data_IF_880526150923
#
_entry.id   IF_880526150923
#
_cell.length_a   1.000
_cell.length_b   1.000
_cell.length_c   1.000
_cell.angle_alpha   90.00
_cell.angle_beta   90.00
_cell.angle_gamma   90.00
#
_symmetry.space_group_name_H-M   'P 1'
#
loop_
_entity.id
_entity.type
_entity.pdbx_description
1 polymer ?
#
# COMPACT_ATOMS: atom_id res chain seq x y z
N UNK A 1 1.80 -48.80 -47.29
CA UNK A 1 0.24 -48.38 -46.89
C UNK A 1 0.60 -48.34 -45.00
N UNK A 2 1.39 -47.80 -44.72
CA UNK A 2 1.27 -47.94 -43.00
C UNK A 2 2.96 -46.95 -42.16
N UNK A 3 3.60 -46.22 -43.28
CA UNK A 3 4.86 -45.20 -42.57
C UNK A 3 4.27 -43.79 -42.14
N UNK A 4 3.78 -43.47 -42.97
CA UNK A 4 2.79 -42.33 -43.24
C UNK A 4 1.71 -42.06 -41.68
N UNK A 5 1.18 -43.07 -41.36
CA UNK A 5 0.50 -43.14 -40.16
C UNK A 5 0.82 -43.23 -39.16
N UNK A 6 1.88 -43.67 -38.99
CA UNK A 6 2.80 -43.79 -37.55
C UNK A 6 3.65 -42.22 -37.62
N UNK A 7 3.90 -41.53 -38.33
CA UNK A 7 4.83 -40.34 -38.59
C UNK A 7 3.53 -39.28 -38.22
N UNK A 8 2.44 -39.39 -38.65
CA UNK A 8 1.08 -38.26 -37.89
C UNK A 8 0.59 -38.51 -36.50
N UNK A 9 0.70 -39.84 -35.56
CA UNK A 9 0.67 -39.65 -34.43
C UNK A 9 1.72 -39.20 -33.43
N UNK A 10 2.96 -39.06 -34.04
CA UNK A 10 4.47 -38.55 -33.38
C UNK A 10 4.27 -37.38 -33.48
N UNK A 11 3.87 -36.67 -34.36
CA UNK A 11 3.44 -35.42 -34.27
C UNK A 11 2.33 -34.71 -33.85
N UNK A 12 1.40 -35.46 -33.67
CA UNK A 12 0.06 -35.01 -32.60
C UNK A 12 0.39 -34.74 -31.09
N UNK A 13 1.28 -35.50 -30.60
CA UNK A 13 2.04 -36.02 -29.17
C UNK A 13 3.07 -35.01 -28.63
N UNK A 14 3.70 -33.94 -29.68
CA UNK A 14 4.99 -33.13 -29.11
C UNK A 14 3.89 -31.81 -28.48
N UNK A 15 2.74 -31.55 -29.18
CA UNK A 15 1.87 -30.40 -28.95
C UNK A 15 1.27 -29.71 -27.54
N UNK A 16 1.29 -31.13 -27.03
CA UNK A 16 0.66 -31.22 -25.41
C UNK A 16 1.55 -30.89 -24.39
N UNK A 17 2.65 -30.40 -24.36
CA UNK A 17 3.62 -30.08 -23.56
C UNK A 17 3.63 -28.78 -23.13
N UNK A 18 3.01 -27.67 -23.61
CA UNK A 18 3.42 -26.31 -23.73
C UNK A 18 2.75 -25.17 -23.19
N UNK A 19 1.79 -25.69 -22.09
CA UNK A 19 0.72 -24.88 -21.15
C UNK A 19 0.52 -25.13 -20.17
N UNK A 20 1.60 -24.88 -19.35
CA UNK A 20 1.29 -25.58 -17.81
C UNK A 20 2.58 -23.74 -17.26
N UNK A 21 2.81 -22.97 -18.07
CA UNK A 21 3.52 -21.43 -16.93
C UNK A 21 3.01 -20.26 -17.28
N UNK A 22 1.66 -19.89 -17.59
CA UNK A 22 0.76 -18.76 -17.90
C UNK A 22 0.43 -18.34 -16.54
N UNK A 23 0.36 -19.45 -15.36
CA UNK A 23 -0.43 -18.92 -13.98
C UNK A 23 0.54 -18.88 -12.92
N UNK A 24 1.54 -18.24 -13.51
CA UNK A 24 2.11 -17.53 -11.65
C UNK A 24 1.78 -16.46 -11.78
N UNK A 25 1.05 -15.41 -10.64
CA UNK A 25 0.50 -14.29 -10.35
C UNK A 25 2.08 -13.37 -10.29
N UNK A 26 2.24 -12.58 -11.48
CA UNK A 26 3.82 -11.88 -11.77
C UNK A 26 4.10 -11.30 -10.38
N UNK A 27 5.23 -11.78 -9.63
CA UNK A 27 5.50 -11.17 -8.09
C UNK A 27 4.99 -9.34 -8.50
N UNK A 28 4.23 -9.28 -6.79
CA UNK A 28 4.04 -7.85 -7.29
C UNK A 28 4.97 -6.99 -6.84
N UNK A 29 6.15 -6.57 -6.67
CA UNK A 29 6.82 -6.07 -6.24
C UNK A 29 7.13 -4.83 -7.53
N UNK A 30 7.09 -3.95 -6.59
CA UNK A 30 7.04 -2.58 -7.88
C UNK A 30 8.40 -2.87 -8.02
N UNK A 31 8.38 -2.21 -10.05
CA UNK A 31 9.46 -2.15 -10.81
C UNK A 31 10.00 -0.82 -10.69
N UNK A 32 11.77 -1.23 -10.79
CA UNK A 32 12.47 -0.35 -10.81
C UNK A 32 11.89 1.52 -12.32
N UNK A 33 11.43 2.42 -11.63
CA UNK A 33 11.74 3.50 -12.30
C UNK A 33 12.71 3.35 -13.92
N UNK A 34 12.07 3.61 -15.22
CA UNK A 34 12.76 3.48 -16.24
C UNK A 34 13.74 4.53 -16.53
N UNK A 35 15.01 4.50 -16.80
CA UNK A 35 15.73 5.66 -17.04
C UNK A 35 14.95 6.76 -18.13
N UNK A 36 15.08 7.66 -17.36
CA UNK A 36 14.49 9.49 -18.02
C UNK A 36 12.57 8.97 -18.04
N UNK A 37 12.18 8.34 -17.33
CA UNK A 37 10.78 8.41 -16.73
C UNK A 37 10.62 9.40 -16.42
N UNK A 38 9.20 10.52 -16.79
CA UNK A 38 9.17 11.43 -15.89
C UNK A 38 7.46 11.61 -16.10
N UNK A 39 6.75 12.15 -14.94
CA UNK A 39 4.68 12.05 -15.16
C UNK A 39 4.86 13.51 -15.13
N UNK A 40 3.52 13.65 -15.88
CA UNK A 40 2.86 15.00 -15.57
C UNK A 40 2.30 15.20 -14.00
N UNK A 41 2.49 16.18 -13.67
CA UNK A 41 2.21 15.88 -11.89
C UNK A 41 0.23 16.07 -11.87
N UNK A 42 0.20 16.73 -12.38
CA UNK A 42 -1.48 17.07 -12.48
C UNK A 42 -2.14 15.78 -13.21
N UNK A 43 -1.43 15.30 -14.22
CA UNK A 43 -2.48 13.80 -14.64
C UNK A 43 -1.78 12.59 -13.53
N UNK A 44 -0.63 12.91 -12.84
CA UNK A 44 -0.32 12.01 -11.96
C UNK A 44 -1.69 11.77 -10.63
N UNK A 45 -1.21 13.48 -10.50
CA UNK A 45 -2.35 13.24 -9.22
C UNK A 45 -3.73 13.06 -9.67
N UNK A 46 -4.05 13.18 -10.57
CA UNK A 46 -5.82 12.81 -11.03
C UNK A 46 -5.93 11.24 -11.30
N UNK A 47 -4.76 10.79 -11.60
CA UNK A 47 -5.00 9.26 -11.74
C UNK A 47 -5.08 8.21 -10.71
N UNK A 48 -3.98 8.75 -9.46
CA UNK A 48 -3.93 8.32 -8.05
C UNK A 48 -5.24 8.86 -7.15
N UNK A 49 -5.45 9.93 -7.61
CA UNK A 49 -7.11 10.15 -6.90
C UNK A 49 -8.46 9.48 -7.42
N UNK A 50 -8.08 9.23 -8.55
CA UNK A 50 -8.96 7.75 -8.84
C UNK A 50 -9.01 6.30 -8.67
N UNK A 51 -7.74 5.81 -7.94
CA UNK A 51 -7.34 4.74 -7.58
C UNK A 51 -8.11 4.50 -6.15
N UNK A 52 -8.98 4.36 -6.17
CA UNK A 52 -10.03 4.00 -4.87
C UNK A 52 -10.00 2.72 -4.56
N UNK A 53 -9.34 1.52 -5.16
CA UNK A 53 -8.86 0.43 -4.16
C UNK A 53 -7.24 -0.21 -4.34
N UNK A 54 -7.18 -0.65 -3.39
CA UNK A 54 -5.65 -1.07 -3.30
C UNK A 54 -5.04 -1.67 -2.22
N UNK A 55 -4.19 -2.26 -2.44
CA UNK A 55 -3.15 -3.18 -1.32
C UNK A 55 -1.98 -2.36 -0.68
N UNK A 56 -1.55 -2.62 0.22
CA UNK A 56 -0.21 -2.27 0.34
C UNK A 56 0.58 -3.62 1.34
N UNK A 57 1.18 -3.99 1.22
CA UNK A 57 1.91 -5.28 2.27
C UNK A 57 3.36 -4.44 2.18
N UNK A 58 4.11 -4.34 3.59
CA UNK A 58 5.51 -3.87 4.18
C UNK A 58 5.47 -3.88 5.62
N UNK A 59 6.54 -2.85 6.17
CA UNK A 59 6.81 -2.38 7.33
C UNK A 59 6.32 -1.22 7.73
N UNK A 60 5.80 -1.31 9.08
CA UNK A 60 5.96 0.09 9.47
C UNK A 60 6.61 0.44 10.97
N UNK A 61 7.63 1.43 11.05
CA UNK A 61 8.17 2.03 12.14
C UNK A 61 7.99 3.20 12.93
N UNK A 62 7.71 3.16 13.81
CA UNK A 62 7.30 4.45 15.17
C UNK A 62 8.35 4.29 15.92
N UNK A 63 8.77 5.54 16.14
CA UNK A 63 9.85 6.06 16.91
C UNK A 63 9.32 7.80 17.62
N UNK A 64 9.49 7.46 18.68
CA UNK A 64 9.19 9.06 19.56
C UNK A 64 10.43 8.97 20.59
N UNK A 65 10.11 10.27 21.54
CA UNK A 65 11.14 10.43 22.39
C UNK A 65 11.75 9.51 23.37
N UNK A 66 10.86 8.86 23.59
CA UNK A 66 10.42 7.76 24.77
C UNK A 66 10.29 6.09 24.66
N UNK A 67 9.52 5.89 23.30
CA UNK A 67 9.34 4.74 23.36
C UNK A 67 9.63 4.85 21.58
N UNK A 68 9.25 3.66 20.84
CA UNK A 68 9.24 2.75 19.51
C UNK A 68 9.04 1.61 19.31
N UNK A 69 9.01 0.93 18.48
CA UNK A 69 8.55 -0.21 17.52
C UNK A 69 8.46 -0.19 15.95
N UNK A 70 8.19 -1.96 15.38
CA UNK A 70 7.92 -2.07 14.42
C UNK A 70 6.88 -3.25 14.09
N UNK A 71 6.03 -2.99 13.09
CA UNK A 71 5.22 -3.81 13.02
C UNK A 71 5.47 -4.16 11.18
N UNK A 72 5.08 -5.59 10.96
CA UNK A 72 4.49 -5.69 9.66
C UNK A 72 3.19 -5.11 9.15
N UNK A 73 2.98 -4.50 8.45
CA UNK A 73 1.73 -3.64 7.67
C UNK A 73 1.00 -4.57 6.16
N UNK A 74 -0.05 -4.62 6.86
CA UNK A 74 -1.03 -5.24 5.45
C UNK A 74 -2.23 -4.09 5.55
N UNK A 75 -2.47 -3.03 4.46
CA UNK A 75 -3.44 -1.98 4.41
C UNK A 75 -4.23 -2.12 3.28
N UNK A 76 -5.51 -2.88 3.19
CA UNK A 76 -6.30 -2.52 2.28
C UNK A 76 -7.05 -1.39 2.34
N UNK A 77 -7.21 -1.17 1.16
CA UNK A 77 -8.47 0.23 1.08
C UNK A 77 -9.29 -0.30 0.14
N UNK A 78 -10.69 0.32 0.20
CA UNK A 78 -11.37 0.15 -0.83
C UNK A 78 -12.63 1.37 -0.36
N UNK A 79 -12.18 2.25 -1.48
CA UNK A 79 -13.54 3.33 -1.52
C UNK A 79 -12.97 4.24 -0.23
N UNK A 80 -14.05 4.35 0.65
CA UNK A 80 -13.96 5.29 1.86
C UNK A 80 -13.94 4.40 3.09
N UNK A 81 -13.98 3.07 2.88
CA UNK A 81 -13.41 1.51 3.64
C UNK A 81 -12.01 1.16 3.87
N UNK A 82 -11.79 1.06 5.00
CA UNK A 82 -10.02 0.59 4.59
C UNK A 82 -9.74 -0.80 6.16
N UNK A 83 -9.02 -1.32 6.09
CA UNK A 83 -8.52 -2.44 6.98
C UNK A 83 -6.96 -2.50 7.02
N UNK A 84 -6.51 -2.09 8.37
CA UNK A 84 -4.95 -2.16 8.20
C UNK A 84 -4.72 -3.07 9.32
N UNK A 85 -3.84 -4.16 9.08
CA UNK A 85 -3.35 -5.19 10.28
C UNK A 85 -1.92 -5.09 9.99
N UNK A 86 -1.58 -5.09 12.01
CA UNK A 86 -0.20 -4.77 11.79
C UNK A 86 0.23 -6.06 12.65
N UNK A 87 1.29 -6.79 12.41
CA UNK A 87 1.42 -7.89 13.06
C UNK A 87 3.08 -8.01 13.38
N UNK A 88 3.52 -8.93 14.27
CA UNK A 88 4.59 -8.59 15.22
C UNK A 88 4.55 -7.50 15.43
N UNK A 89 6.08 -6.54 15.89
CA UNK A 89 6.22 -6.07 16.91
C UNK A 89 6.25 -4.49 17.22
N UNK A 90 4.81 -4.10 16.69
CA UNK A 90 3.82 -3.32 17.91
C UNK A 90 2.98 -3.31 18.76
N UNK A 91 3.13 -3.61 20.09
CA UNK A 91 2.30 -4.20 20.86
C UNK A 91 2.77 -5.60 21.46
N UNK A 92 3.22 -6.55 20.09
CA UNK A 92 3.15 -7.92 20.03
C UNK A 92 1.89 -9.20 20.33
N UNK A 93 1.05 -8.45 19.54
CA UNK A 93 0.19 -9.55 19.13
C UNK A 93 0.00 -8.81 17.94
N UNK A 94 -1.58 -9.11 17.43
CA UNK A 94 -1.85 -8.44 16.36
C UNK A 94 -2.88 -7.76 16.63
N UNK A 95 -2.52 -6.28 15.68
CA UNK A 95 -3.43 -4.70 15.91
C UNK A 95 -4.45 -4.97 14.52
N UNK A 96 -5.44 -5.03 14.64
CA UNK A 96 -6.24 -4.42 13.28
C UNK A 96 -7.15 -2.86 13.51
N UNK A 97 -6.78 -2.23 12.94
CA UNK A 97 -7.50 -0.90 12.49
C UNK A 97 -8.47 -0.99 11.12
N UNK A 98 -9.64 -0.82 11.01
CA UNK A 98 -10.39 -0.81 10.06
C UNK A 98 -11.47 0.36 10.40
N UNK A 99 -12.10 0.98 9.38
CA UNK A 99 -12.91 2.28 9.40
C UNK A 99 -13.92 2.49 7.85
N UNK A 100 -14.78 2.72 8.23
CA UNK A 100 -15.57 3.25 6.92
C UNK A 100 -16.67 4.69 7.63
N UNK A 101 -17.65 4.98 6.43
CA UNK A 101 -18.05 6.28 6.62
C UNK A 101 -18.89 6.45 8.06
N UNK A 102 -19.26 4.97 9.00
CA UNK A 102 -20.19 4.52 9.74
C UNK A 102 -19.33 4.80 11.07
N UNK A 103 -18.01 4.75 11.11
CA UNK A 103 -17.19 4.52 12.69
C UNK A 103 -16.20 3.86 12.20
N UNK A 104 -15.08 3.95 13.05
CA UNK A 104 -13.72 3.06 13.29
C UNK A 104 -13.98 1.89 14.41
N UNK A 105 -12.92 0.97 14.30
CA UNK A 105 -13.01 -0.58 14.98
C UNK A 105 -11.63 -0.48 15.28
N UNK A 106 -11.01 -0.29 16.73
CA UNK A 106 -9.37 -1.12 16.75
C UNK A 106 -10.05 -2.66 17.49
N UNK A 107 -8.94 -3.64 16.49
CA UNK A 107 -8.84 -4.91 17.39
C UNK A 107 -7.58 -5.76 17.75
N UNK A 108 -7.18 -5.86 19.13
CA UNK A 108 -5.96 -6.14 19.61
C UNK A 108 -6.11 -7.53 20.78
N UNK A 109 -5.31 -7.62 21.73
CA UNK A 109 -5.28 -8.62 22.81
C UNK A 109 -6.14 -8.14 23.81
N UNK A 110 -6.23 -6.79 23.95
CA UNK A 110 -6.88 -5.77 25.05
C UNK A 110 -8.28 -5.89 24.72
N UNK A 111 -9.05 -6.23 23.43
CA UNK A 111 -10.51 -6.61 22.90
C UNK A 111 -10.67 -5.95 21.38
N UNK A 112 -12.08 -5.26 21.37
CA UNK A 112 -12.66 -4.19 20.70
C UNK A 112 -12.82 -3.08 20.82
N UNK A 113 -12.65 -2.24 20.47
CA UNK A 113 -13.01 -0.59 20.74
C UNK A 113 -13.58 0.32 19.50
N UNK A 114 -14.32 0.90 19.60
CA UNK A 114 -15.06 1.28 18.41
C UNK A 114 -15.26 3.04 19.02
N UNK A 115 -15.04 3.96 17.78
CA UNK A 115 -15.29 5.48 17.55
C UNK A 115 -15.83 5.74 16.83
N UNK A 116 -16.48 6.78 16.84
CA UNK A 116 -16.59 7.65 15.20
C UNK A 116 -15.01 8.10 14.23
N UNK A 117 -14.39 7.82 15.10
CA UNK A 117 -12.83 8.46 14.20
C UNK A 117 -12.01 7.56 14.77
N UNK A 118 -10.86 7.13 13.69
CA UNK A 118 -9.72 6.06 13.34
C UNK A 118 -8.83 6.79 14.48
N UNK A 119 -8.77 8.57 14.22
CA UNK A 119 -7.40 9.10 15.08
C UNK A 119 -7.90 8.85 16.35
N UNK A 120 -9.05 8.77 16.73
CA UNK A 120 -9.18 8.75 18.29
C UNK A 120 -9.27 7.28 18.91
N UNK A 121 -9.35 6.45 18.00
CA UNK A 121 -8.58 5.08 18.42
C UNK A 121 -7.26 4.90 18.75
N UNK A 122 -6.57 5.15 17.90
CA UNK A 122 -5.03 5.21 17.52
C UNK A 122 -4.80 6.30 18.61
N UNK A 123 -4.87 7.31 18.80
CA UNK A 123 -4.93 8.13 20.49
C UNK A 123 -4.78 7.44 21.57
N UNK A 124 -5.86 7.06 21.51
CA UNK A 124 -6.17 5.97 23.36
C UNK A 124 -5.61 5.03 23.55
N UNK A 125 -5.20 4.23 22.23
CA UNK A 125 -4.61 2.95 22.60
C UNK A 125 -2.91 3.04 22.63
N UNK A 126 -2.31 4.40 21.72
CA UNK A 126 -1.25 4.25 21.49
C UNK A 126 -0.18 5.47 22.30
N UNK A 127 -1.30 6.97 22.07
CA UNK A 127 -1.36 8.00 22.82
C UNK A 127 -0.57 8.66 21.30
N UNK A 128 -0.68 8.12 20.09
CA UNK A 128 -0.22 9.10 19.12
C UNK A 128 -1.43 9.91 18.44
N UNK A 129 -1.29 11.24 18.09
CA UNK A 129 -2.22 11.65 16.95
C UNK A 129 -1.53 11.38 15.92
N UNK A 130 -2.25 10.62 14.64
CA UNK A 130 -1.50 10.10 13.68
C UNK A 130 -3.14 10.32 12.91
N UNK A 131 -3.01 11.18 11.96
CA UNK A 131 -4.30 11.60 10.77
C UNK A 131 -4.23 10.85 9.79
N UNK A 132 -5.22 9.68 10.36
CA UNK A 132 -5.20 8.34 8.99
C UNK A 132 -6.08 8.56 7.91
N UNK A 133 -6.86 9.73 7.71
CA UNK A 133 -7.79 10.19 6.79
C UNK A 133 -6.64 10.97 5.57
N UNK A 134 -5.56 11.81 6.32
CA UNK A 134 -4.30 12.19 5.40
C UNK A 134 -3.45 10.90 4.96
N UNK A 135 -3.53 10.18 5.93
CA UNK A 135 -2.68 9.24 5.40
C UNK A 135 -3.25 8.22 3.94
N UNK A 136 -4.32 8.16 3.88
CA UNK A 136 -4.87 7.47 2.51
C UNK A 136 -3.95 8.21 1.48
N UNK A 137 -4.06 9.63 1.63
CA UNK A 137 -3.31 10.14 0.27
C UNK A 137 -2.13 10.09 0.28
N UNK A 138 -1.40 10.27 0.98
CA UNK A 138 0.16 10.41 1.49
C UNK A 138 0.93 9.16 0.81
N UNK A 139 0.04 8.17 1.28
CA UNK A 139 0.50 7.17 1.11
C UNK A 139 0.84 6.75 -0.31
N UNK A 140 -0.21 7.14 -1.31
CA UNK A 140 -0.20 7.20 -2.49
C UNK A 140 0.92 7.71 -3.28
N UNK A 141 1.27 9.13 -2.74
CA UNK A 141 2.50 9.91 -2.65
C UNK A 141 1.59 11.51 -3.43
N UNK A 142 0.39 11.96 -3.14
CA UNK A 142 -0.69 12.94 -3.65
C UNK A 142 -0.53 13.72 -2.05
N UNK A 143 -0.82 15.04 -2.02
CA UNK A 143 -1.16 15.66 -0.81
C UNK A 143 -3.34 15.28 -0.45
N UNK A 144 -3.46 15.56 0.59
CA UNK A 144 -4.71 15.23 1.13
C UNK A 144 -5.32 16.42 0.71
N UNK A 145 -6.98 16.38 -0.22
CA UNK A 145 -7.19 17.39 -0.43
C UNK A 145 -7.46 18.90 0.43
N UNK A 146 -7.03 18.78 1.59
CA UNK A 146 -7.45 20.10 2.74
C UNK A 146 -6.26 20.50 3.31
N UNK A 147 -6.39 21.53 3.70
CA UNK A 147 -4.93 22.24 4.30
C UNK A 147 -3.69 22.90 3.49
N UNK A 148 -2.81 23.70 4.14
CA UNK A 148 -2.15 24.17 3.36
C UNK A 148 -0.58 23.22 2.83
N UNK A 149 -0.17 23.37 2.02
CA UNK A 149 0.81 22.67 1.22
C UNK A 149 1.80 23.36 0.87
N UNK A 150 3.12 22.62 1.20
CA UNK A 150 4.23 23.36 0.84
C UNK A 150 5.17 21.94 0.23
N UNK A 151 5.20 22.07 -0.98
CA UNK A 151 5.81 20.79 -2.15
C UNK A 151 7.25 20.44 -2.79
N UNK A 152 7.75 19.79 -2.65
CA UNK A 152 8.56 19.62 -3.74
C UNK A 152 8.18 18.58 -5.04
N UNK A 153 9.31 18.55 -5.95
CA UNK A 153 9.04 17.13 -7.23
C UNK A 153 10.20 16.89 -7.19
N UNK A 154 10.53 15.38 -7.29
CA UNK A 154 11.26 14.96 -7.59
C UNK A 154 11.91 15.11 -9.04
N UNK A 155 13.01 14.33 -9.76
CA UNK A 155 13.06 14.21 -11.12
C UNK A 155 12.17 13.41 -12.02
N UNK A 156 11.51 12.34 -11.38
CA UNK A 156 10.50 11.92 -11.88
C UNK A 156 9.48 12.19 -11.94
N UNK A 157 9.24 13.72 -11.56
CA UNK A 157 7.90 14.24 -11.46
C UNK A 157 7.23 13.99 -10.96
N UNK A 158 7.35 13.19 -9.72
CA UNK A 158 6.56 13.20 -8.61
C UNK A 158 6.60 13.65 -7.14
N UNK A 159 6.31 13.77 -5.92
CA UNK A 159 6.42 14.28 -4.92
C UNK A 159 7.66 13.87 -4.09
N UNK A 160 8.08 14.41 -3.84
CA UNK A 160 9.98 14.47 -3.04
C UNK A 160 9.87 14.80 -1.98
N UNK A 161 9.12 15.79 -1.22
CA UNK A 161 8.77 16.34 -0.08
C UNK A 161 7.38 16.77 -0.28
N UNK A 162 6.82 16.79 1.05
CA UNK A 162 5.33 17.55 1.50
C UNK A 162 5.33 17.66 2.82
N UNK A 163 4.80 18.93 2.63
CA UNK A 163 4.45 19.34 4.37
C UNK A 163 3.02 20.27 4.45
N UNK A 164 2.01 19.13 5.22
CA UNK A 164 0.78 19.76 5.16
C UNK A 164 -0.07 19.70 6.72
N UNK A 165 -0.48 20.37 7.00
CA UNK A 165 -1.12 20.47 8.48
C UNK A 165 0.10 20.38 10.09
N UNK A 166 1.25 20.50 9.63
CA UNK A 166 2.22 20.36 10.82
C UNK A 166 2.95 19.20 10.31
N UNK A 167 2.51 18.20 9.63
CA UNK A 167 3.59 17.00 9.07
C UNK A 167 4.17 17.31 8.34
N UNK A 168 5.48 16.91 8.51
CA UNK A 168 6.86 16.87 7.04
C UNK A 168 6.41 15.26 6.67
N UNK A 169 6.72 14.73 5.50
CA UNK A 169 7.01 14.02 4.56
C UNK A 169 7.97 13.99 3.37
N UNK A 170 8.71 13.16 3.86
CA UNK A 170 9.99 12.64 2.39
C UNK A 170 9.68 11.48 2.10
N UNK A 171 9.68 11.61 0.34
CA UNK A 171 9.64 9.91 -0.59
C UNK A 171 10.77 9.77 -0.83
N UNK A 172 11.69 9.21 -0.85
CA UNK A 172 12.61 8.73 -0.73
C UNK A 172 13.38 7.71 -1.79
N UNK A 173 12.23 6.76 -2.23
CA UNK A 173 12.16 5.85 -3.27
C UNK A 173 10.57 5.36 -3.75
N UNK A 174 10.57 5.48 -5.08
CA UNK A 174 9.38 4.96 -6.45
C UNK A 174 9.70 3.87 -7.05
N UNK A 175 8.46 2.98 -7.17
CA UNK A 175 8.51 2.28 -8.55
C UNK A 175 7.30 1.82 -8.87
N UNK A 176 7.31 1.31 -10.09
CA UNK A 176 6.11 1.32 -11.02
C UNK A 176 5.29 0.03 -10.38
N UNK A 177 3.57 0.08 -10.01
CA UNK A 177 2.86 -0.43 -9.86
C UNK A 177 1.79 -0.28 -9.99
N UNK A 178 0.63 -1.12 -10.35
CA UNK A 178 -0.75 -0.47 -10.47
C UNK A 178 -0.93 0.42 -11.53
N UNK A 179 0.11 -0.08 -13.16
CA UNK A 179 -0.06 1.39 -13.88
C UNK A 179 0.15 2.23 -13.47
N UNK A 180 1.11 2.72 -12.14
CA UNK A 180 1.75 3.92 -11.59
C UNK A 180 2.69 4.33 -11.37
N UNK A 181 3.50 5.21 -10.59
CA UNK A 181 4.61 5.73 -9.85
C UNK A 181 4.01 5.81 -8.51
N UNK A 182 4.43 4.68 -7.37
CA UNK A 182 4.01 4.84 -6.09
C UNK A 182 5.08 5.05 -5.40
N UNK A 183 4.90 5.23 -4.30
CA UNK A 183 6.05 5.28 -3.28
C UNK A 183 6.48 3.77 -2.65
N UNK A 184 7.69 3.68 -2.31
CA UNK A 184 8.17 2.50 -1.80
C UNK A 184 8.62 2.61 -0.15
N UNK A 185 9.15 4.13 -0.17
CA UNK A 185 9.67 4.50 1.08
C UNK A 185 9.24 5.86 1.43
N UNK A 186 8.15 5.85 2.79
CA UNK A 186 8.10 7.49 2.91
C UNK A 186 8.44 7.31 4.94
N UNK A 187 9.30 8.70 5.02
CA UNK A 187 9.46 9.06 6.34
C UNK A 187 8.51 10.01 6.72
N UNK A 188 7.70 10.30 7.61
CA UNK A 188 6.33 11.13 7.95
C UNK A 188 7.07 11.16 9.38
N UNK A 189 6.88 12.88 9.64
CA UNK A 189 7.78 13.11 10.75
C UNK A 189 6.33 14.69 11.45
N UNK A 190 6.44 14.73 12.28
CA UNK A 190 5.56 15.79 13.35
C UNK A 190 6.05 15.75 14.54
N UNK A 191 6.81 16.67 15.14
CA UNK A 191 7.44 17.05 16.10
C UNK A 191 8.63 16.10 16.41
N UNK A 192 8.25 14.90 17.90
CA UNK A 192 8.84 13.86 18.34
C UNK A 192 8.64 12.57 17.32
N UNK A 193 7.49 12.40 17.22
CA UNK A 193 7.21 11.31 16.03
C UNK A 193 7.85 11.35 15.16
N UNK A 194 8.11 10.01 14.93
CA UNK A 194 8.71 9.91 13.13
C UNK A 194 8.25 8.09 12.78
N UNK A 195 7.73 8.18 11.82
CA UNK A 195 7.78 7.22 11.58
C UNK A 195 8.01 6.97 9.97
N UNK A 196 7.99 5.67 9.90
CA UNK A 196 8.73 5.29 8.60
C UNK A 196 8.19 4.41 8.00
N UNK A 197 7.21 4.20 6.86
CA UNK A 197 6.62 2.97 5.40
C UNK A 197 7.58 2.94 4.65
N UNK A 198 7.69 1.41 4.92
CA UNK A 198 8.45 0.57 3.93
C UNK A 198 7.36 -0.35 3.20
N UNK A 199 6.99 -0.01 1.86
CA UNK A 199 6.05 -0.31 0.94
C UNK A 199 6.86 -1.40 0.32
N UNK A 200 6.51 -2.40 0.20
CA UNK A 200 7.32 -3.98 -0.70
C UNK A 200 6.78 -4.06 -1.61
N UNK A 201 5.23 -4.25 -1.74
CA UNK A 201 4.18 -4.76 -3.04
C UNK A 201 2.82 -3.73 -2.68
N UNK A 202 2.37 -3.37 -3.99
CA UNK A 202 1.54 -2.57 -4.51
C UNK A 202 0.69 -3.86 -5.28
N UNK A 203 -1.06 -4.07 -4.68
CA UNK A 203 -1.15 -4.89 -4.85
C UNK A 203 -2.78 -4.32 -5.39
N UNK A 204 -3.45 -5.05 -6.81
CA UNK A 204 -5.39 -4.93 -6.75
C UNK A 204 -5.42 -5.48 -5.65
N UNK A 205 -6.77 -4.52 -4.70
CA UNK A 205 -7.66 -5.13 -3.97
C UNK A 205 -8.13 -6.26 -4.65
N UNK A 206 -8.03 -7.73 -4.11
CA UNK A 206 -8.20 -8.89 -4.65
C UNK A 206 -9.80 -9.22 -3.59
N UNK A 207 -10.51 -9.54 -4.17
CA UNK A 207 -11.97 -10.54 -3.32
C UNK A 207 -11.55 -11.59 -3.04
N UNK A 208 -10.85 -12.04 -2.24
CA UNK A 208 -10.90 -13.51 -1.47
C UNK A 208 -11.74 -14.08 -0.44
N UNK A 209 -12.86 -14.00 -1.21
CA UNK A 209 -14.22 -14.57 -0.95
C UNK A 209 -14.79 -14.92 -1.91
N UNK A 210 -15.08 -16.40 -1.51
CA UNK A 210 -15.83 -17.35 -2.53
C UNK A 210 -15.74 -17.77 -3.77
N UNK A 211 -14.99 -18.73 -3.72
CA UNK A 211 -14.58 -19.76 -5.25
C UNK A 211 -14.05 -21.01 -4.63
N UNK A 212 -15.18 -21.79 -3.84
CA UNK A 212 -14.73 -23.52 -3.41
C UNK A 212 -16.30 -23.44 -3.23
N UNK A 213 -16.85 -24.20 -4.55
CA UNK A 213 -17.41 -25.29 -4.39
C UNK A 213 -17.07 -26.57 -5.34
#
# INVERSE_FOLDING_TARGET
MNRSLKFLCIILTAVALSSCALWYPKSTAPTAPEPGQNVDWVEHVRQLTLMREWQIRGKIGVRTATDGGSAYLDWSQSFDSFYILLSGPLGQGSTIISGNPSGARLENSDGTFVSDSPENLVMEHTGWQIPINQLLYWVKGIPAPSGDIQMTRNALGTLDTLQQDGWKLEFDRYGNALDSLLPQRIKIQKDDLKVTLIIKEWLPLSNTGTDET
#
